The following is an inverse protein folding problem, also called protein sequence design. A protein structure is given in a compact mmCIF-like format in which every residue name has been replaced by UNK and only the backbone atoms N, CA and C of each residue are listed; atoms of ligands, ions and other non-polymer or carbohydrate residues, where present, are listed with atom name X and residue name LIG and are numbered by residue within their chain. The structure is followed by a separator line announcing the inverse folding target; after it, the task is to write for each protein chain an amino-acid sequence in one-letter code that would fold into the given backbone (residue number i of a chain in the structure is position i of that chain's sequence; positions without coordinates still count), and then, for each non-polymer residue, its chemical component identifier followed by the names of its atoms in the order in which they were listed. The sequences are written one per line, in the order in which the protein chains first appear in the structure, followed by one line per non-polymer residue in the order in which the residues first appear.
data_IF_696851443474
#
_entry.id   IF_696851443474
#
_cell.length_a   1.000
_cell.length_b   1.000
_cell.length_c   1.000
_cell.angle_alpha   90.00
_cell.angle_beta   90.00
_cell.angle_gamma   90.00
#
_symmetry.space_group_name_H-M   'P 1'
#
loop_
_entity.id
_entity.type
_entity.pdbx_description
1 polymer ?
#
# COMPACT_ATOMS: atom_id res chain seq x y z
N UNK A 1 -9.59 1.29 21.17
CA UNK A 1 -9.01 0.97 19.31
C UNK A 1 -10.27 1.16 18.32
N UNK A 2 -10.21 1.84 17.31
CA UNK A 2 -11.34 2.29 16.89
C UNK A 2 -11.19 1.26 15.34
N UNK A 3 -12.38 1.24 14.93
CA UNK A 3 -12.49 0.61 13.20
C UNK A 3 -12.74 1.69 12.35
N UNK A 4 -11.90 1.89 11.58
CA UNK A 4 -12.25 3.33 10.61
C UNK A 4 -13.09 2.28 9.61
N UNK A 5 -13.88 3.47 9.22
CA UNK A 5 -15.22 3.04 8.13
C UNK A 5 -14.70 2.80 6.96
N UNK A 6 -14.42 1.57 5.68
CA UNK A 6 -13.85 2.07 5.26
C UNK A 6 -14.72 1.13 3.42
N UNK A 7 -14.62 2.25 2.58
CA UNK A 7 -15.96 1.81 1.44
C UNK A 7 -16.18 0.49 0.52
N UNK A 8 -16.55 0.17 0.35
CA UNK A 8 -16.88 -1.69 -0.69
C UNK A 8 -15.85 -1.01 -1.67
N UNK A 9 -14.99 -1.79 -2.17
CA UNK A 9 -13.99 -1.70 -3.79
C UNK A 9 -12.86 -0.35 -3.95
N UNK A 10 -12.66 0.18 -2.47
CA UNK A 10 -11.66 1.08 -2.67
C UNK A 10 -10.41 0.33 -2.41
N UNK A 11 -9.71 0.47 -3.09
CA UNK A 11 -8.33 -0.27 -2.84
C UNK A 11 -7.20 0.64 -2.90
N UNK A 12 -7.70 2.03 -4.20
CA UNK A 12 -7.24 3.31 -3.65
C UNK A 12 -7.21 3.78 -2.92
N UNK A 13 -7.86 3.77 -2.01
CA UNK A 13 -7.80 4.36 0.14
C UNK A 13 -7.20 3.72 0.77
N UNK A 14 -6.87 2.73 0.43
CA UNK A 14 -6.02 1.62 1.68
C UNK A 14 -4.76 1.36 1.63
N UNK A 15 -3.64 2.15 2.29
CA UNK A 15 -2.32 2.66 2.38
C UNK A 15 -2.21 0.79 1.69
N UNK A 16 -2.48 0.41 2.49
CA UNK A 16 -1.45 -1.96 2.00
C UNK A 16 -1.11 -1.49 0.40
N UNK A 17 -2.43 -1.17 -0.32
CA UNK A 17 -2.84 -1.67 -1.58
C UNK A 17 -1.98 -0.62 -2.54
N UNK A 18 -2.56 0.64 -2.01
CA UNK A 18 -1.68 2.16 -3.11
C UNK A 18 -0.35 2.66 -2.71
N UNK A 19 0.14 1.75 -1.34
CA UNK A 19 1.28 2.16 -1.49
C UNK A 19 2.37 0.79 -0.98
N UNK A 20 2.18 0.24 0.10
CA UNK A 20 2.95 -0.48 0.56
C UNK A 20 2.86 -2.06 -0.75
N UNK A 21 1.85 -2.11 -1.10
CA UNK A 21 2.33 -3.38 -1.91
C UNK A 21 2.06 -3.51 -3.47
N UNK A 22 1.89 -1.96 -3.68
CA UNK A 22 2.63 -1.19 -4.68
C UNK A 22 4.38 -1.74 -4.85
N UNK A 23 4.91 -0.74 -4.02
CA UNK A 23 6.22 -1.31 -4.22
C UNK A 23 6.66 -2.66 -3.85
N UNK A 24 6.04 -3.37 -3.16
CA UNK A 24 6.68 -4.58 -2.67
C UNK A 24 6.27 -5.44 -3.94
N UNK A 25 5.45 -5.48 -4.98
CA UNK A 25 5.23 -6.01 -5.90
C UNK A 25 6.18 -5.65 -7.45
N UNK A 26 6.49 -4.06 -7.51
CA UNK A 26 7.67 -3.41 -7.81
C UNK A 26 9.09 -4.58 -7.42
N UNK A 27 9.31 -4.40 -6.20
CA UNK A 27 10.80 -5.37 -6.08
C UNK A 27 10.59 -7.16 -5.66
N UNK A 28 9.50 -7.61 -6.07
CA UNK A 28 9.46 -9.01 -6.51
C UNK A 28 9.20 -9.09 -8.15
N UNK A 29 8.85 -8.19 -8.68
CA UNK A 29 8.99 -8.16 -9.87
C UNK A 29 9.81 -9.39 -10.88
N UNK A 30 9.87 -10.13 -11.70
CA UNK A 30 10.49 -11.12 -12.19
C UNK A 30 11.21 -12.44 -10.91
N UNK A 31 11.32 -11.88 -10.05
CA UNK A 31 11.77 -12.99 -8.96
C UNK A 31 11.22 -14.39 -9.41
N UNK A 32 11.38 -15.82 -9.41
CA UNK A 32 11.30 -16.85 -9.18
C UNK A 32 12.01 -17.59 -7.96
N UNK A 33 11.12 -17.85 -6.59
CA UNK A 33 11.23 -18.79 -5.82
C UNK A 33 10.99 -19.89 -5.56
N UNK A 34 12.05 -20.47 -5.09
CA UNK A 34 12.02 -22.17 -5.01
C UNK A 34 11.20 -22.32 -3.79
N UNK A 35 10.66 -21.69 -2.79
CA UNK A 35 10.03 -22.72 -2.28
C UNK A 35 9.08 -21.29 -1.12
N UNK A 36 8.16 -21.43 -0.55
CA UNK A 36 7.60 -20.39 0.48
C UNK A 36 8.51 -19.39 1.66
N UNK A 37 9.50 -20.58 1.97
CA UNK A 37 10.30 -19.68 2.95
C UNK A 37 11.20 -19.17 2.20
N UNK A 38 11.45 -19.11 1.33
CA UNK A 38 12.11 -17.87 0.47
C UNK A 38 11.72 -16.72 0.19
N UNK A 39 10.34 -16.69 -0.10
CA UNK A 39 9.47 -15.51 -0.65
C UNK A 39 9.42 -14.89 0.98
N UNK A 40 9.06 -15.91 1.57
CA UNK A 40 8.79 -15.06 3.14
C UNK A 40 10.38 -14.39 3.80
N UNK A 41 11.26 -15.06 3.27
CA UNK A 41 12.24 -14.64 3.56
C UNK A 41 12.95 -12.67 2.96
N UNK A 42 12.61 -13.20 1.47
CA UNK A 42 12.77 -12.16 0.68
C UNK A 42 11.80 -10.54 1.41
N UNK A 43 10.23 -11.00 1.61
CA UNK A 43 9.60 -9.91 1.97
C UNK A 43 9.75 -9.60 3.24
N UNK A 44 10.64 -10.57 4.06
CA UNK A 44 10.44 -9.79 5.68
C UNK A 44 11.98 -9.19 5.36
N UNK A 45 12.87 -9.48 4.30
CA UNK A 45 14.10 -8.36 4.30
C UNK A 45 13.96 -7.01 3.30
N UNK A 46 12.85 -7.37 2.48
CA UNK A 46 12.36 -6.21 1.68
C UNK A 46 11.97 -4.77 3.28
N UNK A 47 10.71 -5.44 4.20
CA UNK A 47 9.97 -4.61 4.94
C UNK A 47 10.71 -4.09 6.02
N UNK A 48 12.05 -4.86 6.47
CA UNK A 48 12.94 -4.39 7.63
C UNK A 48 13.99 -3.03 6.85
N UNK A 49 14.15 -3.29 5.51
CA UNK A 49 15.46 -2.65 4.94
C UNK A 49 14.58 -0.78 4.96
N UNK A 50 12.73 -0.59 4.86
CA UNK A 50 12.19 0.22 4.08
C UNK A 50 13.02 1.28 5.84
N UNK A 51 12.85 2.81 5.47
CA UNK A 51 12.86 3.34 6.29
C UNK A 51 11.61 3.63 6.74
N UNK A 52 11.05 4.09 8.46
CA UNK A 52 10.29 4.69 8.68
C UNK A 52 9.08 5.98 8.27
N UNK A 53 9.98 6.58 7.45
CA UNK A 53 9.95 7.55 6.96
C UNK A 53 8.72 7.19 5.49
N UNK A 54 9.07 6.04 5.22
CA UNK A 54 7.99 5.24 3.68
C UNK A 54 6.74 5.27 4.37
N UNK A 55 6.62 4.27 5.85
CA UNK A 55 5.77 4.10 6.20
C UNK A 55 4.41 4.97 6.70
N UNK A 56 5.40 5.88 7.07
CA UNK A 56 4.89 7.70 7.46
C UNK A 56 3.98 8.12 5.74
N UNK A 57 4.69 8.17 5.22
CA UNK A 57 4.11 8.28 4.10
C UNK A 57 2.97 8.21 3.13
N UNK A 58 3.08 6.90 3.39
CA UNK A 58 1.90 5.61 2.54
C UNK A 58 0.58 6.22 3.91
N UNK A 59 0.74 6.17 4.91
CA UNK A 59 -0.18 6.63 6.15
C UNK A 59 -0.19 8.23 6.09
N UNK A 60 0.12 9.06 5.07
CA UNK A 60 -0.27 10.83 5.48
C UNK A 60 -1.28 10.90 4.27
N UNK A 61 -0.69 9.92 3.01
CA UNK A 61 -1.19 10.00 1.67
C UNK A 61 -2.92 9.89 1.69
N UNK A 62 -3.56 9.35 2.89
CA UNK A 62 -4.82 8.93 3.32
C UNK A 62 -5.54 10.28 2.94
N UNK A 63 -4.86 11.48 3.69
CA UNK A 63 -5.89 12.73 4.05
C UNK A 63 -6.31 13.50 2.80
N UNK A 64 -5.11 13.59 1.60
CA UNK A 64 -4.94 14.03 0.25
C UNK A 64 -5.83 13.10 -0.94
N UNK A 65 -5.63 11.80 0.38
CA UNK A 65 -6.90 10.73 -1.05
C UNK A 65 -8.40 10.60 -0.57
N UNK A 66 -8.35 10.71 0.21
CA UNK A 66 -9.64 11.24 0.84
C UNK A 66 -10.29 12.47 0.42
N UNK A 67 -9.83 13.55 0.61
CA UNK A 67 -9.94 14.91 0.08
C UNK A 67 -10.58 14.56 -1.13
N UNK A 68 -9.63 14.31 -2.73
CA UNK A 68 -9.59 13.64 -3.72
C UNK A 68 -10.89 12.88 -4.24
N UNK A 69 -11.12 11.68 -3.44
CA UNK A 69 -12.34 10.59 -3.47
C UNK A 69 -13.53 11.43 -3.25
N UNK A 70 -13.53 12.78 -2.44
CA UNK A 70 -14.71 13.84 -2.16
C UNK A 70 -14.50 14.62 -3.04
N UNK A 71 -13.86 15.48 -3.70
CA UNK A 71 -13.99 16.46 -4.94
C UNK A 71 -14.33 15.96 -6.12
N UNK A 72 -13.81 13.97 -6.10
CA UNK A 72 -14.54 13.80 -7.48
C UNK A 72 -15.99 12.58 -7.17
N UNK A 73 -16.88 13.10 -6.56
CA UNK A 73 -18.05 12.45 -6.34
C UNK A 73 -18.34 10.93 -6.07
N UNK A 74 -16.60 10.48 -5.25
CA UNK A 74 -16.85 9.19 -4.83
C UNK A 74 -16.27 8.15 -6.00
N UNK A 75 -15.52 8.92 -7.10
CA UNK A 75 -15.03 8.22 -8.59
C UNK A 75 -13.37 8.00 -7.39
N UNK A 76 -12.87 6.69 -8.39
CA UNK A 76 -11.34 6.70 -7.98
C UNK A 76 -10.46 7.26 -7.95
N UNK A 77 -9.84 7.18 -7.29
CA UNK A 77 -8.73 8.15 -6.79
C UNK A 77 -7.22 7.76 -7.89
N UNK A 78 -7.10 7.95 -8.31
CA UNK A 78 -5.87 7.94 -9.82
C UNK A 78 -4.40 7.62 -8.65
N UNK A 79 -3.83 6.73 -9.43
CA UNK A 79 -2.21 6.97 -8.30
C UNK A 79 -1.74 8.35 -9.21
N UNK A 80 -0.99 9.21 -8.26
CA UNK A 80 0.03 9.95 -8.71
C UNK A 80 1.42 9.39 -9.38
#
# INVERSE_FOLDING_TARGET
WDVLTHPPYSPDLAPSDYHLFTKLKESLAGKRFQSDEEVQTAVTNWTKELAGSFYAEGISKLVSRYTKCIEIDGNYVEKD
#
